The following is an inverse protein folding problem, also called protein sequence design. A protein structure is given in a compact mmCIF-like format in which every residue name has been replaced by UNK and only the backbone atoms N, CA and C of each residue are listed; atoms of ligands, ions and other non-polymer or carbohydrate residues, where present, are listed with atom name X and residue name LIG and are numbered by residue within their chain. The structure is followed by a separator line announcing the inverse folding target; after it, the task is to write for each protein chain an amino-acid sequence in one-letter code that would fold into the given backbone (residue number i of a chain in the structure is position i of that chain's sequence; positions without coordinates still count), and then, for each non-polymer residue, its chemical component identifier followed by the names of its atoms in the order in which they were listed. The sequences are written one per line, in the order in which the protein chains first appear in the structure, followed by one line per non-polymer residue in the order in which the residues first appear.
data_IF_999881784175
#
_entry.id   IF_999881784175
#
_cell.length_a   1.000
_cell.length_b   1.000
_cell.length_c   1.000
_cell.angle_alpha   90.00
_cell.angle_beta   90.00
_cell.angle_gamma   90.00
#
_symmetry.space_group_name_H-M   'P 1'
#
loop_
_entity.id
_entity.type
_entity.pdbx_description
1 polymer ?
#
# COMPACT_ATOMS: atom_id res chain seq x y z
N UNK A 1 -6.60 16.73 -7.15
CA UNK A 1 -7.92 17.20 -6.55
C UNK A 1 -8.79 16.56 -5.61
N UNK A 2 -9.39 17.48 -4.92
CA UNK A 2 -10.41 16.65 -3.89
C UNK A 2 -11.55 15.93 -4.74
N UNK A 3 -11.69 14.54 -4.16
CA UNK A 3 -12.58 13.59 -4.61
C UNK A 3 -13.68 13.87 -3.51
N UNK A 4 -13.04 13.61 -2.01
CA UNK A 4 -14.17 13.47 -0.97
C UNK A 4 -13.67 14.06 0.10
N UNK A 5 -14.33 14.90 0.98
CA UNK A 5 -13.84 15.43 2.43
C UNK A 5 -14.87 15.07 3.41
N UNK A 6 -14.31 14.56 4.60
CA UNK A 6 -15.20 14.07 5.59
C UNK A 6 -15.49 14.76 6.49
N UNK A 7 -16.83 14.67 6.75
CA UNK A 7 -17.42 15.37 7.63
C UNK A 7 -17.11 15.96 9.09
N UNK A 8 -16.73 17.04 9.65
CA UNK A 8 -15.98 17.44 10.62
C UNK A 8 -15.03 17.36 10.63
N UNK A 9 -13.75 17.03 9.52
CA UNK A 9 -12.54 17.11 9.47
C UNK A 9 -12.11 18.26 9.75
N UNK A 10 -10.70 18.56 9.61
CA UNK A 10 -9.76 19.62 9.53
C UNK A 10 -10.04 20.02 8.22
N UNK A 11 -10.12 19.34 7.02
CA UNK A 11 -10.91 20.13 5.81
C UNK A 11 -12.12 20.35 5.44
N UNK A 12 -13.03 19.98 6.12
CA UNK A 12 -14.30 20.26 6.28
C UNK A 12 -14.57 21.81 6.27
N UNK A 13 -13.73 21.83 7.91
CA UNK A 13 -13.92 23.05 8.71
C UNK A 13 -13.31 24.23 8.15
N UNK A 14 -12.09 24.07 7.30
CA UNK A 14 -11.63 25.10 6.34
C UNK A 14 -12.43 25.35 5.38
N UNK A 15 -13.34 24.60 4.70
CA UNK A 15 -14.40 25.32 3.72
C UNK A 15 -13.65 24.55 2.52
N UNK A 16 -12.71 23.18 2.60
CA UNK A 16 -12.08 22.72 1.37
C UNK A 16 -13.75 21.84 0.59
N UNK A 17 -14.08 21.49 -0.31
CA UNK A 17 -14.93 20.86 -0.89
C UNK A 17 -14.39 19.98 -2.21
N UNK A 18 -15.44 19.22 -2.78
CA UNK A 18 -14.97 18.23 -3.83
C UNK A 18 -14.76 18.80 -5.04
N UNK A 19 -14.00 18.42 -5.76
CA UNK A 19 -13.39 19.73 -7.09
C UNK A 19 -12.36 20.52 -6.48
N UNK A 20 -11.83 20.77 -5.62
CA UNK A 20 -10.73 21.07 -5.16
C UNK A 20 -9.79 20.76 -5.64
N UNK A 21 -8.64 21.98 -6.34
CA UNK A 21 -7.06 21.14 -7.12
C UNK A 21 -6.06 21.85 -6.41
N UNK A 22 -5.75 21.01 -4.98
CA UNK A 22 -4.44 21.39 -4.72
C UNK A 22 -3.36 21.88 -5.56
N UNK A 23 -3.26 23.07 -5.56
CA UNK A 23 -1.75 23.91 -6.37
C UNK A 23 -0.56 23.66 -5.54
N UNK A 24 -0.83 24.14 -4.56
CA UNK A 24 0.52 24.45 -3.41
C UNK A 24 0.54 24.43 -1.89
N UNK A 25 1.11 23.50 -1.12
CA UNK A 25 1.30 23.71 0.27
C UNK A 25 2.70 24.76 0.85
N UNK A 26 2.15 25.14 1.73
CA UNK A 26 3.16 26.22 2.43
C UNK A 26 4.19 27.08 1.31
N UNK A 27 3.55 27.13 0.65
CA UNK A 27 4.08 28.03 -0.96
C UNK A 27 5.08 27.00 -1.69
N UNK A 28 5.06 25.40 -1.44
CA UNK A 28 5.73 24.56 -2.17
C UNK A 28 4.74 24.34 -3.60
N UNK A 29 5.23 24.27 -4.37
CA UNK A 29 4.25 23.28 -5.50
C UNK A 29 3.90 21.84 -5.80
N UNK A 30 2.54 21.25 -5.77
CA UNK A 30 2.57 20.36 -5.40
C UNK A 30 2.14 19.73 -7.08
N UNK A 31 3.26 18.64 -7.51
CA UNK A 31 3.16 18.48 -8.95
C UNK A 31 2.93 16.88 -8.98
N UNK A 32 2.92 16.39 -8.29
CA UNK A 32 3.25 14.82 -8.21
C UNK A 32 3.43 13.85 -6.96
N UNK A 33 3.43 12.82 -6.89
CA UNK A 33 3.00 12.05 -5.29
C UNK A 33 4.21 12.83 -4.30
N UNK A 34 5.23 12.48 -5.00
CA UNK A 34 6.65 13.55 -4.37
C UNK A 34 6.71 14.58 -3.49
N UNK A 35 6.35 15.43 -4.07
CA UNK A 35 6.00 16.62 -4.01
C UNK A 35 5.41 17.11 -2.97
N UNK A 36 4.18 16.25 -3.35
CA UNK A 36 3.10 16.27 -2.13
C UNK A 36 3.44 15.61 -0.97
N UNK A 37 3.78 14.62 -0.76
CA UNK A 37 4.62 14.09 0.45
C UNK A 37 5.87 14.89 1.00
N UNK A 38 6.77 15.40 0.02
CA UNK A 38 7.53 15.91 1.01
C UNK A 38 6.86 17.30 1.57
N UNK A 39 6.13 17.78 0.69
CA UNK A 39 5.79 18.84 1.42
C UNK A 39 5.05 18.76 2.68
N UNK A 40 3.70 17.33 2.63
CA UNK A 40 3.21 17.24 3.91
C UNK A 40 4.21 16.97 5.16
N UNK A 41 5.17 16.02 4.99
CA UNK A 41 6.17 15.55 5.49
C UNK A 41 7.17 16.76 6.20
N UNK A 42 6.89 17.54 5.57
CA UNK A 42 7.74 18.90 6.14
C UNK A 42 7.02 19.73 7.67
N UNK A 43 5.26 19.68 7.64
CA UNK A 43 4.81 20.27 8.56
C UNK A 43 4.56 19.54 9.68
N UNK A 44 4.93 19.75 10.82
CA UNK A 44 4.48 19.20 12.01
C UNK A 44 3.20 18.62 12.07
N UNK A 45 2.90 17.31 13.02
CA UNK A 45 1.27 17.30 13.11
C UNK A 45 0.57 18.90 14.19
N UNK A 46 -0.58 19.33 13.77
CA UNK A 46 -1.24 20.38 14.50
C UNK A 46 -0.68 21.49 14.34
N UNK A 47 0.35 21.76 13.16
CA UNK A 47 0.90 22.89 12.87
C UNK A 47 -0.28 23.69 11.95
N UNK A 48 -0.14 24.93 11.75
CA UNK A 48 -0.38 25.73 10.72
C UNK A 48 0.22 24.99 9.72
N UNK A 49 -1.02 25.03 8.46
CA UNK A 49 -1.17 24.90 6.92
C UNK A 49 -1.60 25.93 5.98
N UNK A 50 -0.85 26.29 5.11
CA UNK A 50 -1.68 26.72 4.08
C UNK A 50 -1.44 26.56 2.55
N UNK A 51 -2.62 26.07 2.33
CA UNK A 51 -3.16 25.67 0.97
C UNK A 51 -3.20 26.68 -0.43
N UNK A 52 -2.47 26.68 -1.39
CA UNK A 52 -3.53 26.88 -2.44
C UNK A 52 -3.63 25.92 -3.26
N UNK A 53 -5.41 26.47 -3.91
CA UNK A 53 -6.39 25.62 -4.62
C UNK A 53 -6.92 26.21 -5.10
N UNK A 54 -7.35 25.53 -6.77
CA UNK A 54 -7.91 25.81 -7.73
C UNK A 54 -8.98 25.43 -7.90
N UNK A 55 -10.50 26.36 -7.42
CA UNK A 55 -12.00 25.70 -7.54
C UNK A 55 -12.61 26.84 -8.67
N UNK A 56 -13.39 26.56 -9.62
CA UNK A 56 -13.45 26.72 -10.75
C UNK A 56 -12.74 27.63 -11.57
N UNK A 57 -12.16 28.75 -11.51
CA UNK A 57 -11.23 29.72 -12.17
C UNK A 57 -10.55 30.75 -11.33
N UNK A 58 -10.49 30.38 -9.70
CA UNK A 58 -9.86 31.06 -9.10
C UNK A 58 -8.83 30.10 -8.13
N UNK A 59 -7.71 30.98 -7.75
CA UNK A 59 -7.16 30.17 -6.89
C UNK A 59 -7.32 31.08 -5.17
N UNK A 60 -7.45 29.86 -4.44
CA UNK A 60 -7.93 30.22 -3.19
C UNK A 60 -7.11 29.60 -1.96
N UNK A 61 -6.62 30.59 -1.42
CA UNK A 61 -5.80 30.66 -0.16
C UNK A 61 -6.78 30.21 0.72
N UNK A 62 -6.31 28.98 1.60
CA UNK A 62 -6.68 28.08 2.66
C UNK A 62 -6.10 27.99 3.71
N UNK A 63 -5.86 28.29 4.68
CA UNK A 63 -5.19 28.10 6.13
C UNK A 63 -5.88 26.74 7.08
N UNK A 64 -5.62 25.50 7.45
CA UNK A 64 -5.77 24.85 7.90
C UNK A 64 -5.09 23.85 9.29
N UNK A 65 -5.64 23.32 10.01
CA UNK A 65 -4.42 22.54 10.62
C UNK A 65 -3.90 21.02 10.46
N UNK A 66 -2.74 20.96 10.33
CA UNK A 66 -2.04 19.44 9.71
C UNK A 66 -2.57 18.28 10.09
N UNK A 67 -2.36 17.45 9.62
CA UNK A 67 -3.56 16.04 9.26
C UNK A 67 -3.69 15.83 10.16
N UNK A 68 -4.53 14.56 10.72
CA UNK A 68 -5.19 14.25 9.71
C UNK A 68 -6.23 15.56 8.91
N UNK A 69 -6.16 15.39 7.62
CA UNK A 69 -6.90 16.46 6.57
C UNK A 69 -8.58 15.82 6.78
N UNK A 70 -9.10 14.42 6.59
CA UNK A 70 -10.29 14.08 6.32
C UNK A 70 -10.59 14.06 4.31
N UNK A 71 -9.67 14.36 3.42
CA UNK A 71 -9.58 14.46 2.53
C UNK A 71 -9.19 13.30 1.69
N UNK A 72 -10.16 12.72 0.93
CA UNK A 72 -9.74 11.80 -0.11
C UNK A 72 -9.50 12.61 -1.65
N UNK A 73 -8.28 12.16 -1.94
CA UNK A 73 -7.80 12.80 -3.22
C UNK A 73 -7.33 11.77 -4.88
N UNK A 74 -7.93 12.69 -5.99
CA UNK A 74 -7.74 11.91 -7.26
C UNK A 74 -6.84 13.11 -8.22
N UNK A 75 -5.94 12.61 -9.13
CA UNK A 75 -5.28 13.54 -10.04
C UNK A 75 -6.27 14.12 -11.04
N UNK A 76 -5.87 15.03 -11.56
CA UNK A 76 -6.74 15.73 -12.02
C UNK A 76 -7.19 15.19 -13.68
N UNK A 77 -8.25 14.60 -13.85
CA UNK A 77 -8.18 13.92 -15.67
C UNK A 77 -7.95 15.34 -16.41
N UNK A 78 -6.82 14.89 -17.46
CA UNK A 78 -6.49 15.16 -18.92
C UNK A 78 -5.08 15.98 -18.84
N UNK A 79 -4.69 15.70 -17.28
CA UNK A 79 -3.19 16.36 -17.05
C UNK A 79 -2.30 15.79 -17.99
N UNK A 80 -1.04 16.34 -18.45
CA UNK A 80 0.01 15.70 -19.44
C UNK A 80 1.14 15.00 -18.36
N UNK A 81 0.91 13.82 -18.19
CA UNK A 81 1.80 13.34 -17.11
C UNK A 81 3.61 13.11 -18.35
N UNK A 82 3.95 13.86 -17.52
CA UNK A 82 5.62 14.48 -18.18
C UNK A 82 6.80 13.05 -17.49
N UNK A 83 7.18 12.06 -18.50
CA UNK A 83 7.75 11.34 -17.95
C UNK A 83 9.32 11.41 -17.20
N UNK A 84 9.18 11.62 -16.33
CA UNK A 84 11.13 12.12 -16.03
C UNK A 84 11.85 10.67 -16.05
N UNK A 85 13.00 10.78 -17.02
CA UNK A 85 13.80 9.43 -17.20
C UNK A 85 15.11 9.86 -15.83
N UNK A 86 15.45 8.86 -15.30
CA UNK A 86 16.20 9.02 -14.53
C UNK A 86 17.37 7.65 -14.89
N UNK A 87 18.72 8.25 -14.02
CA UNK A 87 19.61 7.19 -14.56
C UNK A 87 19.61 6.22 -13.34
N UNK A 88 20.30 4.64 -14.07
CA UNK A 88 19.79 3.57 -13.78
C UNK A 88 20.41 3.28 -12.11
N UNK A 89 21.43 4.00 -11.97
CA UNK A 89 21.82 3.95 -10.06
C UNK A 89 21.07 4.72 -9.14
N UNK A 90 20.46 6.02 -10.35
CA UNK A 90 19.35 6.56 -9.10
C UNK A 90 18.30 5.76 -9.23
N UNK A 91 17.47 4.91 -10.21
CA UNK A 91 16.61 4.06 -9.96
C UNK A 91 16.65 2.92 -9.13
N UNK A 92 18.23 2.30 -9.38
CA UNK A 92 18.24 1.13 -8.10
C UNK A 92 18.85 1.81 -6.77
N UNK A 93 18.85 2.74 -6.43
CA UNK A 93 19.11 3.38 -4.98
C UNK A 93 17.88 3.97 -4.46
N UNK A 94 16.64 4.40 -5.38
CA UNK A 94 15.40 4.30 -5.23
C UNK A 94 14.20 3.17 -5.49
N UNK A 95 14.66 2.34 -5.91
CA UNK A 95 14.42 0.51 -5.55
C UNK A 95 14.79 0.32 -4.29
N UNK A 96 16.16 0.14 -3.98
CA UNK A 96 16.33 0.01 -2.62
C UNK A 96 15.59 0.65 -1.48
N UNK A 97 15.32 2.22 -1.75
CA UNK A 97 14.97 2.46 -0.56
C UNK A 97 13.68 2.35 -0.39
N UNK A 98 12.54 1.73 -1.73
CA UNK A 98 10.97 0.66 -1.44
C UNK A 98 11.54 -0.56 -0.87
N UNK A 99 12.34 -1.23 -1.10
CA UNK A 99 12.19 -2.46 -0.56
C UNK A 99 12.53 -1.89 0.91
N UNK A 100 13.73 -1.43 1.37
CA UNK A 100 13.96 -1.15 2.99
C UNK A 100 12.19 -0.57 3.45
N UNK A 101 11.80 0.17 3.22
CA UNK A 101 10.28 0.95 3.37
C UNK A 101 9.27 0.14 3.54
N UNK A 102 9.48 -0.97 2.55
CA UNK A 102 8.34 -1.75 2.40
C UNK A 102 7.42 -2.15 3.68
N UNK A 103 8.53 -2.97 4.59
CA UNK A 103 7.55 -3.55 5.91
C UNK A 103 7.10 -3.05 6.74
N UNK A 104 7.58 -1.26 7.05
CA UNK A 104 6.82 -0.50 7.28
C UNK A 104 5.29 0.08 7.05
N UNK A 105 5.61 0.15 5.51
CA UNK A 105 3.88 0.28 4.61
C UNK A 105 3.36 -1.19 5.31
N UNK A 106 3.31 -1.81 5.07
CA UNK A 106 2.50 -3.17 5.41
C UNK A 106 2.24 -2.71 7.06
N UNK A 107 2.87 -2.76 8.25
CA UNK A 107 2.54 -2.62 9.32
C UNK A 107 1.70 -1.51 9.64
N UNK A 108 1.75 -0.18 8.40
CA UNK A 108 1.14 0.85 8.64
C UNK A 108 -0.27 0.83 7.90
N UNK A 109 -0.44 -0.45 7.00
CA UNK A 109 -2.02 -0.34 6.45
C UNK A 109 -3.00 -1.57 7.58
N UNK A 110 -1.62 -2.26 8.33
CA UNK A 110 -2.67 -2.65 9.20
C UNK A 110 -3.89 -2.58 9.81
N UNK A 111 -4.02 -1.11 10.20
CA UNK A 111 -5.19 -0.48 11.12
C UNK A 111 -6.37 -0.29 9.91
N UNK A 112 -5.82 -0.04 9.10
CA UNK A 112 -7.02 0.08 7.58
C UNK A 112 -7.68 -1.33 6.67
N UNK A 113 -6.46 -2.12 7.23
CA UNK A 113 -6.84 -3.74 6.65
C UNK A 113 -7.81 -4.21 8.08
N UNK A 114 -7.76 -3.68 9.17
CA UNK A 114 -8.85 -3.87 10.15
C UNK A 114 -10.30 -2.83 9.93
N UNK A 115 -9.95 -2.37 9.75
CA UNK A 115 -11.29 -1.08 9.26
C UNK A 115 -12.18 -1.28 8.31
N UNK A 116 -11.76 -2.46 7.31
CA UNK A 116 -12.24 -3.20 6.09
C UNK A 116 -11.47 -4.04 5.58
N UNK A 117 -11.97 -5.16 6.09
CA UNK A 117 -11.30 -6.70 6.36
C UNK A 117 -11.70 -6.88 4.45
N UNK A 118 -12.88 -6.98 4.11
CA UNK A 118 -13.52 -7.58 3.11
C UNK A 118 -12.75 -6.87 1.57
N UNK A 119 -12.09 -5.40 1.54
CA UNK A 119 -11.72 -4.96 0.53
C UNK A 119 -9.72 -5.02 0.43
N UNK A 120 -9.36 -5.68 1.92
CA UNK A 120 -7.76 -5.79 1.93
C UNK A 120 -7.39 -7.00 1.88
N UNK A 121 -7.92 -7.96 1.57
CA UNK A 121 -7.98 -9.81 1.07
C UNK A 121 -7.99 -9.66 -0.26
N UNK A 122 -6.76 -9.60 -0.99
CA UNK A 122 -6.92 -9.90 -2.56
C UNK A 122 -6.26 -10.80 -3.07
N UNK A 123 -6.91 -12.17 -3.73
CA UNK A 123 -6.48 -13.61 -3.69
C UNK A 123 -5.47 -13.92 -4.90
N UNK A 124 -4.90 -15.09 -5.21
CA UNK A 124 -4.04 -15.11 -6.49
C UNK A 124 -4.84 -15.06 -7.61
N UNK A 125 -6.10 -14.87 -7.62
CA UNK A 125 -7.02 -14.65 -8.94
C UNK A 125 -6.75 -13.10 -9.32
N UNK A 126 -7.66 -12.07 -8.13
CA UNK A 126 -7.53 -10.77 -7.78
C UNK A 126 -6.22 -10.12 -8.16
N UNK A 127 -5.07 -10.80 -7.63
CA UNK A 127 -4.01 -10.26 -8.31
C UNK A 127 -3.24 -10.50 -9.25
N UNK A 128 -3.65 -11.27 -10.34
CA UNK A 128 -3.49 -11.59 -11.83
C UNK A 128 -4.11 -11.12 -12.74
N UNK A 129 -5.78 -10.12 -11.84
CA UNK A 129 -6.54 -9.23 -12.63
C UNK A 129 -6.02 -7.57 -12.35
N UNK A 130 -5.44 -7.15 -11.20
CA UNK A 130 -5.00 -6.10 -11.16
C UNK A 130 -3.49 -6.38 -11.74
N UNK A 131 -2.49 -7.32 -12.08
CA UNK A 131 -2.05 -6.95 -12.84
C UNK A 131 -1.40 -6.71 -14.09
N UNK A 132 -3.48 -7.41 -14.80
CA UNK A 132 -3.54 -7.17 -15.84
C UNK A 132 -4.04 -5.83 -16.57
N UNK A 133 -4.71 -5.18 -15.55
CA UNK A 133 -5.32 -3.97 -15.86
C UNK A 133 -3.89 -2.72 -15.56
N UNK A 134 -3.27 -3.38 -14.31
CA UNK A 134 -2.13 -2.16 -14.62
C UNK A 134 -1.40 -2.45 -16.05
N UNK A 135 -1.17 -3.62 -16.64
CA UNK A 135 -0.49 -3.43 -18.14
C UNK A 135 -0.89 -2.85 -19.10
N UNK A 136 -2.07 -2.59 -18.90
CA UNK A 136 -3.39 -2.03 -19.75
C UNK A 136 -3.27 -0.97 -19.72
N UNK A 137 -3.77 -0.27 -18.69
CA UNK A 137 -3.65 1.01 -18.80
C UNK A 137 -2.76 1.84 -18.58
N UNK A 138 -1.64 1.01 -17.81
CA UNK A 138 0.09 2.07 -17.39
C UNK A 138 0.81 1.17 -17.82
N UNK A 139 1.12 0.35 -18.90
CA UNK A 139 2.32 -0.16 -19.87
C UNK A 139 3.44 -0.89 -18.33
N UNK A 140 4.35 -1.06 -19.35
CA UNK A 140 4.95 -2.07 -19.32
C UNK A 140 6.30 -1.94 -18.13
N UNK A 141 6.46 -0.35 -17.43
CA UNK A 141 7.30 0.04 -16.35
C UNK A 141 6.27 -0.11 -14.94
N UNK A 142 4.98 0.27 -14.98
CA UNK A 142 3.95 -0.18 -13.68
C UNK A 142 4.00 -1.72 -13.59
N UNK A 143 3.69 -2.31 -14.56
CA UNK A 143 3.79 -3.94 -14.48
C UNK A 143 5.27 -4.53 -13.94
N UNK A 144 6.09 -4.11 -14.01
CA UNK A 144 7.45 -4.32 -13.49
C UNK A 144 7.23 -3.86 -11.89
N UNK A 145 7.29 -2.97 -11.84
CA UNK A 145 6.59 -1.81 -10.52
C UNK A 145 5.86 -2.95 -9.49
N UNK A 146 4.46 -3.47 -10.29
CA UNK A 146 3.95 -4.29 -9.38
C UNK A 146 3.90 -5.62 -9.30
N UNK A 147 5.34 -6.50 -10.52
CA UNK A 147 5.99 -7.73 -10.12
C UNK A 147 6.63 -7.58 -8.85
N UNK A 148 7.40 -6.31 -8.75
CA UNK A 148 8.25 -5.93 -7.80
C UNK A 148 7.68 -5.61 -6.47
N UNK A 149 6.21 -5.08 -6.41
CA UNK A 149 5.65 -5.24 -4.90
C UNK A 149 5.26 -6.36 -4.33
N UNK A 150 4.57 -7.30 -5.59
CA UNK A 150 4.26 -8.98 -4.97
C UNK A 150 5.69 -10.11 -4.79
N UNK A 151 6.73 -9.12 -5.43
CA UNK A 151 7.55 -10.49 -5.35
C UNK A 151 8.32 -10.00 -3.58
N UNK A 152 8.64 -8.53 -3.40
CA UNK A 152 8.81 -8.35 -2.16
C UNK A 152 7.21 -8.86 -0.90
N UNK A 153 6.29 -8.51 -1.31
CA UNK A 153 5.42 -9.19 -0.43
C UNK A 153 5.45 -10.81 -0.38
N UNK A 154 5.88 -11.76 -1.42
CA UNK A 154 6.17 -13.11 -1.02
C UNK A 154 7.29 -12.99 -0.18
N UNK A 155 8.58 -12.59 -0.66
CA UNK A 155 9.45 -12.38 0.74
C UNK A 155 9.74 -12.11 1.74
N UNK A 156 8.41 -11.34 2.33
CA UNK A 156 8.03 -10.85 3.95
C UNK A 156 6.67 -12.27 4.34
N UNK A 157 6.15 -12.49 3.33
CA UNK A 157 5.51 -13.60 3.78
C UNK A 157 6.04 -14.42 3.90
N UNK A 158 6.81 -15.04 3.22
CA UNK A 158 8.24 -16.71 3.55
C UNK A 158 8.96 -16.30 4.82
N UNK A 159 9.15 -14.96 5.25
CA UNK A 159 9.73 -14.69 6.66
C UNK A 159 8.97 -14.85 8.22
N UNK A 160 7.62 -15.42 7.79
CA UNK A 160 6.60 -15.15 8.65
C UNK A 160 7.08 -16.85 8.95
N UNK A 161 7.17 -16.77 10.96
CA UNK A 161 7.57 -18.14 11.30
C UNK A 161 6.61 -18.92 11.51
N UNK A 162 6.18 -19.73 10.41
CA UNK A 162 4.98 -20.37 10.35
C UNK A 162 5.65 -21.69 9.59
N UNK A 163 5.13 -22.72 9.99
CA UNK A 163 5.83 -24.32 9.00
C UNK A 163 4.87 -24.04 7.46
N UNK A 164 4.64 -24.35 6.26
CA UNK A 164 5.68 -24.53 5.80
C UNK A 164 6.61 -23.54 5.05
N UNK A 165 6.86 -22.15 5.45
CA UNK A 165 7.67 -21.01 5.10
C UNK A 165 8.66 -21.36 5.33
N UNK A 166 9.57 -20.63 4.89
CA UNK A 166 11.50 -20.47 5.14
C UNK A 166 11.42 -19.70 6.21
N UNK A 167 10.51 -19.10 7.42
CA UNK A 167 10.49 -18.71 8.46
C UNK A 167 10.28 -19.96 9.46
N UNK A 168 9.19 -20.16 9.42
CA UNK A 168 9.23 -21.67 9.90
C UNK A 168 9.83 -22.56 10.06
N UNK A 169 11.23 -22.68 9.36
CA UNK A 169 12.74 -23.16 9.53
C UNK A 169 13.20 -22.67 10.25
N UNK A 170 13.37 -20.99 10.04
CA UNK A 170 14.12 -20.50 11.41
C UNK A 170 13.61 -20.23 12.48
N UNK A 171 12.39 -20.36 12.86
CA UNK A 171 11.83 -20.66 13.92
C UNK A 171 12.41 -21.65 14.49
N UNK A 172 12.30 -23.12 13.69
CA UNK A 172 12.71 -24.30 14.58
C UNK A 172 14.52 -23.83 15.13
N UNK A 173 15.38 -23.59 13.96
CA UNK A 173 17.03 -23.09 14.36
C UNK A 173 16.75 -22.64 15.61
N UNK A 174 16.09 -21.28 15.47
CA UNK A 174 15.97 -20.66 16.86
C UNK A 174 15.48 -20.90 18.25
N UNK A 175 14.45 -21.90 18.25
CA UNK A 175 14.36 -22.80 19.10
C UNK A 175 15.55 -23.69 19.59
N UNK A 176 16.34 -24.41 18.94
CA UNK A 176 17.01 -25.39 18.66
C UNK A 176 18.18 -24.85 19.81
N UNK A 177 18.41 -23.34 18.85
CA UNK A 177 19.33 -22.76 19.25
C UNK A 177 19.52 -22.26 20.94
N UNK A 178 17.86 -21.89 20.88
CA UNK A 178 18.22 -21.49 22.49
C UNK A 178 17.95 -23.05 23.27
N UNK A 179 17.48 -23.70 23.12
CA UNK A 179 17.49 -25.25 23.66
C UNK A 179 18.85 -25.61 23.91
N UNK A 180 20.17 -24.97 23.54
CA UNK A 180 21.49 -25.53 23.52
C UNK A 180 21.53 -26.46 22.60
N UNK A 181 21.21 -26.23 21.36
CA UNK A 181 21.86 -27.69 20.04
C UNK A 181 20.50 -28.76 20.31
N UNK A 182 19.58 -29.12 21.54
CA UNK A 182 18.71 -29.83 21.45
C UNK A 182 17.91 -29.93 20.71
N UNK A 183 17.70 -30.86 19.65
CA UNK A 183 17.27 -31.23 18.05
C UNK A 183 15.55 -31.21 18.40
N UNK A 184 14.72 -30.61 18.15
CA UNK A 184 12.88 -30.77 17.95
C UNK A 184 13.29 -32.48 17.38
N UNK A 185 12.08 -33.57 17.91
CA UNK A 185 11.81 -34.44 17.59
C UNK A 185 11.33 -34.41 15.64
N UNK A 186 12.38 -35.33 15.18
CA UNK A 186 11.67 -35.47 13.53
C UNK A 186 10.04 -35.39 13.66
N UNK A 187 9.40 -36.13 14.55
CA UNK A 187 7.96 -36.10 14.46
C UNK A 187 7.20 -35.06 14.61
N UNK A 188 7.31 -33.98 15.65
CA UNK A 188 7.17 -32.86 16.03
C UNK A 188 7.50 -31.78 14.51
N UNK A 189 8.41 -31.41 14.20
CA UNK A 189 8.81 -31.23 13.10
C UNK A 189 7.94 -31.40 11.87
N UNK A 190 8.30 -33.00 11.60
CA UNK A 190 7.04 -33.16 10.29
C UNK A 190 5.44 -32.61 10.70
N UNK A 191 5.06 -33.03 11.46
CA UNK A 191 3.30 -32.92 11.85
C UNK A 191 3.46 -31.21 12.11
N UNK A 192 4.38 -30.69 12.46
CA UNK A 192 4.20 -28.61 12.47
C UNK A 192 4.05 -28.81 10.92
N UNK A 193 4.90 -29.37 9.89
CA UNK A 193 5.09 -28.80 8.41
C UNK A 193 3.70 -29.35 7.51
N UNK A 194 3.82 -30.38 7.73
CA UNK A 194 1.82 -30.93 7.40
C UNK A 194 0.78 -30.78 8.17
N UNK A 195 0.43 -29.53 9.10
CA UNK A 195 -0.38 -29.13 9.82
C UNK A 195 -0.55 -27.87 8.97
N UNK A 196 0.75 -27.07 9.04
CA UNK A 196 0.61 -25.63 8.36
C UNK A 196 0.55 -25.52 7.09
N UNK A 197 1.11 -27.03 5.92
CA UNK A 197 1.03 -27.05 4.95
C UNK A 197 -0.12 -27.11 4.44
N UNK A 198 -1.15 -28.21 5.07
CA UNK A 198 -2.85 -28.07 5.31
C UNK A 198 -3.25 -27.27 5.70
N UNK A 199 -2.97 -26.32 6.63
CA UNK A 199 -3.49 -25.07 6.75
C UNK A 199 -3.51 -24.02 5.58
N UNK A 200 -2.26 -23.57 5.22
CA UNK A 200 -1.87 -22.79 3.51
C UNK A 200 -2.68 -23.08 2.43
N UNK A 201 -3.33 -24.64 2.17
CA UNK A 201 -3.72 -25.15 1.25
C UNK A 201 -5.28 -25.14 1.51
N UNK A 202 -5.83 -24.69 2.72
CA UNK A 202 -7.15 -24.69 2.92
C UNK A 202 -7.40 -23.06 2.24
N UNK A 203 -6.41 -22.19 3.34
CA UNK A 203 -6.09 -20.97 3.22
C UNK A 203 -6.36 -20.33 1.83
N UNK A 204 -5.77 -20.90 1.04
CA UNK A 204 -5.06 -20.90 -0.49
C UNK A 204 -6.72 -21.12 -1.20
N UNK A 205 -7.44 -22.16 -0.77
CA UNK A 205 -8.56 -22.75 -1.52
C UNK A 205 -9.91 -21.80 -1.20
N UNK A 206 -9.67 -21.30 0.03
CA UNK A 206 -10.82 -20.02 0.64
C UNK A 206 -10.72 -18.66 0.07
N UNK A 207 -9.39 -18.16 -0.24
CA UNK A 207 -8.88 -16.86 -1.03
C UNK A 207 -9.83 -17.14 -2.12
N UNK A 208 -9.22 -18.00 -2.68
CA UNK A 208 -9.46 -18.30 -4.09
C UNK A 208 -11.21 -18.41 -4.45
N UNK A 209 -11.75 -19.11 -3.32
CA UNK A 209 -12.88 -19.45 -4.26
C UNK A 209 -13.68 -17.71 -3.51
N UNK A 210 -12.98 -17.34 -2.64
CA UNK A 210 -13.65 -15.90 -2.51
C UNK A 210 -13.19 -15.12 -3.61
N UNK A 211 -12.70 -14.59 -4.33
CA UNK A 211 -12.07 -14.43 -5.71
C UNK A 211 -12.89 -14.52 -6.89
N UNK A 212 -13.36 -15.74 -7.00
CA UNK A 212 -14.08 -16.18 -7.92
C UNK A 212 -15.51 -15.56 -7.23
N UNK A 213 -15.79 -15.82 -6.62
CA UNK A 213 -17.46 -15.74 -5.91
C UNK A 213 -17.61 -13.58 -6.35
N UNK A 214 -16.28 -13.24 -5.74
CA UNK A 214 -16.04 -11.68 -6.52
C UNK A 214 -16.67 -11.11 -7.79
N UNK A 215 -15.65 -12.03 -8.80
CA UNK A 215 -15.87 -12.15 -10.04
C UNK A 215 -16.81 -12.25 -10.77
N UNK A 216 -17.69 -13.00 -10.27
CA UNK A 216 -19.23 -13.69 -10.89
C UNK A 216 -20.36 -12.60 -10.50
N UNK A 217 -20.27 -12.01 -9.37
CA UNK A 217 -20.89 -10.69 -8.55
C UNK A 217 -20.74 -9.80 -9.27
N UNK A 218 -19.37 -9.13 -10.01
CA UNK A 218 -19.43 -8.39 -10.64
C UNK A 218 -18.39 -7.02 -10.15
N UNK A 219 -18.55 -7.86 -8.33
CA UNK A 219 -17.54 -6.45 -7.47
C UNK A 219 -16.01 -6.22 -7.81
N UNK A 220 -15.68 -5.13 -8.16
CA UNK A 220 -14.60 -4.50 -8.33
C UNK A 220 -13.54 -5.29 -7.68
N UNK A 221 -12.33 -5.16 -7.48
CA UNK A 221 -11.22 -5.54 -6.92
C UNK A 221 -10.37 -4.20 -6.94
N UNK A 222 -10.91 -3.20 -6.86
CA UNK A 222 -10.58 -1.61 -7.22
C UNK A 222 -12.03 -0.69 -7.03
N UNK A 223 -12.25 -0.43 -6.16
CA UNK A 223 -13.24 0.40 -5.03
C UNK A 223 -14.85 -0.44 -4.92
#
# INVERSE_FOLDING_TARGET
MVSQVEEGSPAYKAGIRPGDTILSINGKPVSNNESMSSALQSIKVGEEMRLSLYRGQEEISISMTSPPMGIEMRWVEGTLIKRKHIPIWKAAYLGGSYIINFPTLIVQSIPLIRADPDKALVGPIGAGQLTVEVVKLLGLSNALFVAGIISIGLALFNFIPFPPLDGGGMLVAIIEGVRRGKRLSPQVIRLAYTIGTALLIVLAVAITFNDILRLITGESFML
#
